data_IF_105628167141
#
_entry.id   IF_105628167141
#
_cell.length_a   1.000
_cell.length_b   1.000
_cell.length_c   1.000
_cell.angle_alpha   90.00
_cell.angle_beta   90.00
_cell.angle_gamma   90.00
#
_symmetry.space_group_name_H-M   'P 1'
#
loop_
_entity.id
_entity.type
_entity.pdbx_description
1 polymer ?
#
# COMPACT_ATOMS: atom_id res chain seq x y z
N UNK A 1 -2.99 -5.43 -11.90
CA UNK A 1 -4.22 -5.09 -11.55
C UNK A 1 -5.18 -5.56 -12.63
N UNK A 2 -6.27 -6.55 -12.19
CA UNK A 2 -6.83 -7.15 -12.77
C UNK A 2 -8.54 -6.87 -12.67
N UNK A 3 -9.08 -6.86 -13.29
CA UNK A 3 -10.56 -6.63 -13.77
C UNK A 3 -11.80 -7.71 -13.76
N UNK A 4 -12.16 -8.38 -13.03
CA UNK A 4 -13.17 -9.01 -12.96
C UNK A 4 -14.63 -9.08 -13.01
N UNK A 5 -15.56 -9.71 -13.56
CA UNK A 5 -16.96 -9.41 -13.21
C UNK A 5 -16.86 -10.60 -11.83
N UNK A 6 -18.37 -10.18 -11.26
CA UNK A 6 -18.97 -11.08 -9.81
C UNK A 6 -18.84 -12.79 -10.22
N UNK A 7 -19.59 -13.25 -11.47
CA UNK A 7 -19.66 -14.46 -11.84
C UNK A 7 -18.39 -15.33 -11.63
N UNK A 8 -17.28 -14.37 -12.39
CA UNK A 8 -16.14 -15.23 -12.81
C UNK A 8 -14.94 -15.06 -11.31
N UNK A 9 -15.43 -13.80 -10.65
CA UNK A 9 -14.70 -13.81 -9.25
C UNK A 9 -15.20 -14.99 -8.41
N UNK A 10 -16.36 -15.21 -8.46
CA UNK A 10 -17.01 -16.39 -7.65
C UNK A 10 -16.34 -17.75 -8.16
N UNK A 11 -16.34 -17.97 -9.00
CA UNK A 11 -16.08 -19.59 -10.07
C UNK A 11 -14.58 -19.62 -9.66
N UNK A 12 -13.78 -18.21 -10.02
CA UNK A 12 -12.28 -18.47 -9.58
C UNK A 12 -11.44 -17.89 -8.02
N UNK A 13 -12.79 -17.85 -7.23
CA UNK A 13 -12.25 -17.25 -6.04
C UNK A 13 -11.40 -17.57 -5.28
N UNK A 14 -10.97 -18.34 -5.09
CA UNK A 14 -9.44 -19.51 -4.68
C UNK A 14 -8.35 -18.51 -5.05
N UNK A 15 -8.27 -18.83 -6.60
CA UNK A 15 -7.10 -18.35 -7.51
C UNK A 15 -6.59 -16.66 -7.49
N UNK A 16 -8.11 -16.50 -7.57
CA UNK A 16 -8.13 -14.58 -7.30
C UNK A 16 -7.52 -14.00 -5.87
N UNK A 17 -7.86 -14.93 -4.68
CA UNK A 17 -7.54 -14.80 -3.90
C UNK A 17 -5.76 -14.48 -3.49
N UNK A 18 -5.52 -15.79 -3.90
CA UNK A 18 -4.16 -15.86 -3.84
C UNK A 18 -3.06 -15.08 -4.71
N UNK A 19 -3.81 -14.86 -5.90
CA UNK A 19 -3.15 -13.59 -6.65
C UNK A 19 -2.74 -12.54 -6.19
N UNK A 20 -4.44 -11.72 -5.45
CA UNK A 20 -4.16 -10.93 -4.32
C UNK A 20 -3.06 -10.84 -3.06
N UNK A 21 -2.77 -11.47 -2.74
CA UNK A 21 -2.04 -11.97 -1.56
C UNK A 21 -0.59 -12.17 -1.74
N UNK A 22 -0.08 -12.64 -2.68
CA UNK A 22 1.27 -13.68 -3.20
C UNK A 22 1.32 -12.43 -3.94
N UNK A 23 0.91 -11.83 -5.07
CA UNK A 23 1.76 -10.94 -6.09
C UNK A 23 1.50 -9.29 -5.75
N UNK A 24 0.45 -9.22 -4.68
CA UNK A 24 -0.11 -7.93 -3.91
C UNK A 24 -0.75 -7.12 -5.35
N UNK A 25 -1.59 -7.99 -6.24
CA UNK A 25 -2.21 -7.59 -7.22
C UNK A 25 -3.95 -7.04 -6.71
N UNK A 26 -3.96 -5.81 -7.20
CA UNK A 26 -4.93 -5.28 -7.03
C UNK A 26 -6.16 -5.85 -8.18
N UNK A 27 -7.33 -6.26 -7.31
CA UNK A 27 -8.26 -6.98 -8.30
C UNK A 27 -9.66 -6.16 -7.99
N UNK A 28 -10.44 -5.70 -9.32
CA UNK A 28 -11.44 -4.36 -9.48
C UNK A 28 -12.52 -5.73 -9.94
N UNK A 29 -13.22 -6.00 -9.25
CA UNK A 29 -14.95 -6.87 -9.27
C UNK A 29 -15.90 -5.55 -9.64
N UNK A 30 -16.08 -5.96 -11.08
CA UNK A 30 -17.77 -5.05 -11.82
C UNK A 30 -18.68 -6.12 -11.51
N UNK A 31 -19.91 -5.19 -10.69
CA UNK A 31 -21.47 -6.04 -10.28
C UNK A 31 -21.68 -5.36 -10.99
N UNK A 32 -22.86 -5.95 -12.19
CA UNK A 32 -23.37 -5.66 -13.25
C UNK A 32 -24.19 -5.13 -12.68
N UNK A 33 -25.57 -4.93 -11.46
CA UNK A 33 -26.07 -4.02 -10.85
C UNK A 33 -25.85 -3.20 -9.95
N UNK A 34 -24.58 -2.94 -9.76
CA UNK A 34 -23.90 -2.01 -8.26
C UNK A 34 -22.75 -1.64 -8.90
N UNK A 35 -21.86 -0.49 -7.92
CA UNK A 35 -20.81 0.19 -7.96
C UNK A 35 -19.49 -1.55 -7.93
N UNK A 36 -18.22 -0.81 -8.66
CA UNK A 36 -17.54 -2.23 -8.58
C UNK A 36 -16.90 -1.48 -6.99
N UNK A 37 -15.98 -2.93 -6.79
CA UNK A 37 -15.60 -2.85 -5.70
C UNK A 37 -13.55 -3.11 -6.06
N UNK A 38 -12.82 -2.76 -4.88
CA UNK A 38 -11.72 -3.28 -5.23
C UNK A 38 -11.39 -4.31 -3.90
N UNK A 39 -10.73 -5.45 -4.29
CA UNK A 39 -9.73 -6.58 -3.39
C UNK A 39 -8.44 -6.44 -3.44
N UNK A 40 -7.96 -6.07 -2.24
CA UNK A 40 -6.67 -5.89 -2.38
C UNK A 40 -6.19 -6.88 -0.68
N UNK A 41 -4.69 -7.31 -0.27
CA UNK A 41 -4.41 -7.72 1.08
C UNK A 41 -4.28 -6.55 1.63
N UNK A 42 -4.50 -7.42 3.15
CA UNK A 42 -4.48 -6.59 3.83
C UNK A 42 -2.99 -5.80 4.41
N UNK A 43 -2.13 -6.29 4.09
CA UNK A 43 -0.91 -5.68 3.82
C UNK A 43 -0.53 -4.69 3.30
N UNK A 44 -1.34 -4.53 1.62
CA UNK A 44 -1.31 -3.90 0.92
C UNK A 44 -2.12 -2.26 0.89
N UNK A 45 -3.24 -2.40 1.93
CA UNK A 45 -4.17 -1.53 2.57
C UNK A 45 -3.75 -0.98 3.71
N UNK A 46 -2.97 -1.75 4.67
CA UNK A 46 -2.20 -1.00 5.59
C UNK A 46 -1.35 -0.15 5.23
N UNK A 47 -0.19 -0.67 4.45
CA UNK A 47 0.80 0.29 3.60
C UNK A 47 0.17 1.17 3.16
N UNK A 48 -0.95 1.14 2.59
CA UNK A 48 -1.82 2.24 2.22
C UNK A 48 -2.12 3.40 2.85
N UNK A 49 -2.70 2.89 3.96
CA UNK A 49 -3.06 3.84 4.91
C UNK A 49 -2.31 4.54 5.96
N UNK A 50 -0.96 3.87 6.13
CA UNK A 50 0.31 3.97 6.76
C UNK A 50 0.73 5.63 5.57
N UNK A 51 1.28 5.42 4.37
CA UNK A 51 1.44 5.86 3.56
C UNK A 51 0.72 7.54 3.90
N UNK A 52 -0.89 7.41 3.92
CA UNK A 52 -1.54 8.39 3.97
C UNK A 52 -1.07 9.14 5.28
N UNK A 53 -1.09 8.62 6.61
CA UNK A 53 -0.92 8.98 7.79
C UNK A 53 0.47 9.66 7.48
N UNK A 54 1.21 9.29 7.40
CA UNK A 54 3.05 9.81 7.19
C UNK A 54 2.76 10.66 6.12
N UNK A 55 1.51 11.29 5.35
CA UNK A 55 1.92 12.13 4.43
C UNK A 55 0.82 13.41 4.56
N UNK A 56 -0.16 13.21 5.64
CA UNK A 56 -1.15 14.20 6.11
C UNK A 56 -1.39 14.99 6.37
N UNK A 57 0.13 15.43 7.20
CA UNK A 57 0.62 16.75 7.49
C UNK A 57 1.11 17.59 6.84
N UNK A 58 1.62 18.71 6.40
CA UNK A 58 2.65 19.15 5.45
C UNK A 58 3.97 19.45 6.20
N UNK A 59 3.61 19.46 7.16
CA UNK A 59 5.30 19.70 8.23
C UNK A 59 6.11 18.24 8.32
N UNK A 60 5.12 17.17 8.40
CA UNK A 60 5.60 15.81 8.33
C UNK A 60 6.09 15.31 7.14
N UNK A 61 5.14 15.47 6.08
CA UNK A 61 5.62 15.21 4.55
C UNK A 61 7.19 16.08 4.58
N UNK A 62 6.93 17.07 4.50
CA UNK A 62 8.17 17.99 4.24
C UNK A 62 9.73 17.42 4.99
N UNK A 63 9.14 17.29 6.08
CA UNK A 63 10.31 16.49 7.00
C UNK A 63 10.85 15.24 6.67
N UNK A 64 9.69 14.24 6.18
CA UNK A 64 10.34 13.24 5.85
C UNK A 64 10.70 12.59 4.14
N UNK A 65 10.71 13.51 3.27
CA UNK A 65 11.30 13.79 2.28
C UNK A 65 12.66 14.25 2.46
N UNK A 66 12.64 15.01 3.31
CA UNK A 66 14.07 15.69 3.37
C UNK A 66 14.84 14.47 4.20
N UNK A 67 14.20 13.56 4.99
CA UNK A 67 15.26 12.66 5.51
C UNK A 67 15.45 11.26 4.32
N UNK A 68 14.37 11.27 3.75
CA UNK A 68 14.68 10.42 2.52
C UNK A 68 15.61 10.72 1.56
N UNK A 69 15.43 12.14 1.80
CA UNK A 69 16.68 12.85 0.12
C UNK A 69 18.03 13.22 1.06
N UNK A 70 18.13 13.15 2.35
CA UNK A 70 19.59 13.05 2.91
C UNK A 70 19.63 11.37 2.99
N UNK A 71 19.76 10.78 3.20
CA UNK A 71 19.62 9.38 2.89
C UNK A 71 20.50 8.94 1.53
N UNK A 72 19.41 9.82 0.41
CA UNK A 72 20.02 8.75 -1.11
C UNK A 72 21.08 9.48 -1.39
N UNK A 73 21.36 10.85 -1.03
CA UNK A 73 22.58 11.40 -1.22
C UNK A 73 23.59 11.31 -0.39
N UNK A 74 23.69 10.52 0.94
CA UNK A 74 24.20 10.58 2.10
C UNK A 74 24.84 11.78 2.27
N UNK A 75 23.62 12.78 2.08
CA UNK A 75 24.37 13.86 2.88
C UNK A 75 23.28 14.51 4.59
N UNK A 76 24.21 15.23 5.47
CA UNK A 76 23.27 15.12 6.73
C UNK A 76 23.12 13.65 7.39
N UNK A 77 23.62 13.10 7.33
CA UNK A 77 23.57 11.90 8.45
C UNK A 77 24.40 11.57 9.50
N UNK A 78 23.46 11.51 10.45
CA UNK A 78 24.32 11.48 11.40
C UNK A 78 24.33 9.96 12.17
N UNK A 79 25.50 9.23 13.03
CA UNK A 79 25.71 8.16 13.32
C UNK A 79 25.82 8.99 15.16
N UNK A 80 25.09 8.05 15.70
CA UNK A 80 24.91 8.10 17.09
C UNK A 80 24.59 6.63 17.83
N UNK A 81 24.88 6.13 18.66
CA UNK A 81 24.00 5.14 19.70
C UNK A 81 23.12 5.94 20.01
N UNK A 82 22.56 4.78 20.52
CA UNK A 82 20.95 4.82 21.05
C UNK A 82 21.23 5.11 22.51
N UNK A 83 20.53 5.96 22.81
CA UNK A 83 20.54 6.66 24.37
C UNK A 83 19.76 5.72 24.71
N UNK A 84 20.03 4.90 25.98
CA UNK A 84 19.00 3.78 27.23
C UNK A 84 19.44 5.07 27.92
N UNK A 85 17.98 4.52 28.64
CA UNK A 85 17.62 5.71 30.05
C UNK A 85 18.06 4.84 31.24
#
# INVERSE_FOLDING_TARGET
MKAVNYSELRQNLKSNLDAVTDNAELLVVHRSKGKSIVVMSLDEYNSTIETQYLLQSKNNRERLEKAVENIRTKSNLIKSNLIEQ
#
